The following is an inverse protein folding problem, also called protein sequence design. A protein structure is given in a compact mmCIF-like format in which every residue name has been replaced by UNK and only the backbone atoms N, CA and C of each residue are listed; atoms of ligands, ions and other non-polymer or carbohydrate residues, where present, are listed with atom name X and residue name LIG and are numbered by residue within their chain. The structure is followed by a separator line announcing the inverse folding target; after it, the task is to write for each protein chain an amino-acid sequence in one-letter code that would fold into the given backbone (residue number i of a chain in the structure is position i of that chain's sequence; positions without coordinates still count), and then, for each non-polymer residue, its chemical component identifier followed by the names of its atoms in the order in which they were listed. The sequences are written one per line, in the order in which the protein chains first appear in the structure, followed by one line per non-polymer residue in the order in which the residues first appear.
data_IF_111887467417
#
_entry.id   IF_111887467417
#
_cell.length_a   1.000
_cell.length_b   1.000
_cell.length_c   1.000
_cell.angle_alpha   90.00
_cell.angle_beta   90.00
_cell.angle_gamma   90.00
#
_symmetry.space_group_name_H-M   'P 1'
#
loop_
_entity.id
_entity.type
_entity.pdbx_description
1 polymer ?
#
# COMPACT_ATOMS: atom_id res chain seq x y z
N UNK A 1 -46.95 18.04 -12.04
CA UNK A 1 -46.43 17.13 -13.28
C UNK A 1 -45.26 16.23 -12.48
N UNK A 2 -45.14 15.16 -12.08
CA UNK A 2 -44.10 14.19 -11.70
C UNK A 2 -42.88 14.50 -12.89
N UNK A 3 -41.85 15.55 -11.98
CA UNK A 3 -40.35 15.49 -12.95
C UNK A 3 -40.12 14.16 -12.60
N UNK A 4 -39.87 13.64 -14.00
CA UNK A 4 -39.13 11.81 -13.98
C UNK A 4 -37.47 12.57 -13.64
N UNK A 5 -37.23 12.28 -12.47
CA UNK A 5 -35.74 12.44 -11.69
C UNK A 5 -35.08 11.15 -12.83
N UNK A 6 -33.95 11.66 -13.66
CA UNK A 6 -33.34 11.22 -14.78
C UNK A 6 -32.95 9.96 -13.72
N UNK A 7 -32.29 8.64 -14.64
CA UNK A 7 -31.43 7.30 -13.76
C UNK A 7 -30.20 8.00 -13.45
N UNK A 8 -29.56 8.14 -14.18
CA UNK A 8 -28.10 8.36 -13.86
C UNK A 8 -27.82 9.49 -12.45
N UNK A 9 -28.60 10.30 -12.08
CA UNK A 9 -28.96 10.73 -10.64
C UNK A 9 -29.50 9.56 -9.55
N UNK A 10 -30.09 8.85 -9.96
CA UNK A 10 -29.99 7.74 -8.84
C UNK A 10 -29.09 6.64 -8.87
N UNK A 11 -28.47 6.72 -10.03
CA UNK A 11 -26.87 5.84 -10.01
C UNK A 11 -25.98 6.82 -8.90
N UNK A 12 -26.20 8.21 -9.07
CA UNK A 12 -25.09 8.96 -8.59
C UNK A 12 -25.07 9.31 -6.65
N UNK A 13 -26.83 8.74 -6.43
CA UNK A 13 -26.81 8.90 -5.20
C UNK A 13 -26.80 7.38 -4.18
N UNK A 14 -27.03 6.39 -5.11
CA UNK A 14 -27.16 4.90 -5.03
C UNK A 14 -25.80 4.49 -4.15
N UNK A 15 -24.46 5.23 -4.10
CA UNK A 15 -23.66 4.74 -2.89
C UNK A 15 -23.80 5.27 -1.41
N UNK A 16 -24.71 6.22 -1.35
CA UNK A 16 -25.23 6.88 -0.16
C UNK A 16 -26.13 6.54 0.22
N UNK A 17 -26.85 5.73 -0.45
CA UNK A 17 -28.09 5.44 0.15
C UNK A 17 -27.76 3.89 0.50
N UNK A 18 -26.91 3.31 -0.54
CA UNK A 18 -26.19 1.93 0.33
C UNK A 18 -25.23 1.69 1.73
N UNK A 19 -24.56 3.26 1.82
CA UNK A 19 -24.02 3.52 3.06
C UNK A 19 -25.43 3.79 4.03
N UNK A 20 -26.38 4.25 4.10
CA UNK A 20 -27.61 4.87 4.92
C UNK A 20 -27.24 6.40 5.16
N UNK A 21 -26.92 6.88 4.20
CA UNK A 21 -26.42 8.34 4.46
C UNK A 21 -27.22 9.56 3.53
N UNK A 22 -28.62 9.23 3.43
CA UNK A 22 -29.12 9.54 2.70
C UNK A 22 -30.31 10.16 3.56
N UNK A 23 -31.48 11.33 3.59
CA UNK A 23 -32.59 11.43 4.37
C UNK A 23 -33.76 10.45 3.89
N UNK A 24 -34.65 10.23 4.95
CA UNK A 24 -35.66 9.40 4.71
C UNK A 24 -36.73 9.84 3.32
N UNK A 25 -36.65 11.14 3.18
CA UNK A 25 -37.31 11.30 1.71
C UNK A 25 -36.49 11.02 0.08
N UNK A 26 -35.34 11.04 0.60
CA UNK A 26 -34.55 10.33 -0.60
C UNK A 26 -34.71 9.01 -0.60
N UNK A 27 -34.43 8.00 0.47
CA UNK A 27 -34.56 6.97 0.34
C UNK A 27 -35.80 6.41 -0.48
N UNK A 28 -37.16 6.74 0.60
CA UNK A 28 -38.42 6.20 -0.67
C UNK A 28 -38.47 6.49 -2.09
N UNK A 29 -37.75 7.75 -2.30
CA UNK A 29 -37.25 7.92 -3.68
C UNK A 29 -36.67 6.75 -4.84
N UNK A 30 -35.73 6.51 -3.77
CA UNK A 30 -34.52 5.91 -4.47
C UNK A 30 -35.49 4.48 -4.80
N UNK A 31 -36.29 3.78 -3.41
CA UNK A 31 -36.88 2.49 -3.90
C UNK A 31 -38.20 2.49 -4.44
N UNK A 32 -38.66 3.96 -4.77
CA UNK A 32 -40.00 3.65 -5.85
C UNK A 32 -39.29 3.56 -7.08
N UNK A 33 -38.01 3.88 -7.53
CA UNK A 33 -37.30 4.10 -9.02
C UNK A 33 -36.70 2.39 -8.85
N UNK A 34 -35.94 1.54 -8.10
CA UNK A 34 -35.36 0.35 -8.07
C UNK A 34 -36.91 -0.44 -8.37
N UNK A 35 -38.15 -0.07 -7.74
CA UNK A 35 -39.45 -0.95 -7.89
C UNK A 35 -39.90 -0.68 -9.55
N UNK A 36 -39.62 0.13 -10.28
CA UNK A 36 -39.91 0.81 -11.44
C UNK A 36 -38.54 -0.36 -12.53
N UNK A 37 -37.71 -0.24 -11.92
CA UNK A 37 -36.60 -0.47 -12.51
C UNK A 37 -35.71 -1.61 -12.70
N UNK A 38 -36.06 -2.73 -13.28
CA UNK A 38 -35.13 -4.08 -12.90
C UNK A 38 -33.92 -4.25 -13.34
N UNK A 39 -33.41 -3.14 -14.47
CA UNK A 39 -32.10 -3.05 -14.54
C UNK A 39 -31.39 -2.60 -13.86
N UNK A 40 -31.59 -1.45 -13.17
CA UNK A 40 -31.40 -0.20 -11.83
C UNK A 40 -30.96 -1.22 -10.42
N UNK A 41 -32.36 -2.33 -10.53
CA UNK A 41 -32.56 -2.75 -9.63
C UNK A 41 -31.12 -4.25 -9.24
N UNK A 42 -31.06 -4.57 -10.53
CA UNK A 42 -30.08 -5.43 -10.40
C UNK A 42 -28.52 -4.85 -10.19
N UNK A 43 -28.30 -3.60 -10.91
CA UNK A 43 -27.15 -2.60 -10.73
C UNK A 43 -26.74 -2.67 -9.01
N UNK A 44 -27.93 -2.17 -8.04
CA UNK A 44 -27.95 -1.55 -6.88
C UNK A 44 -27.53 -3.05 -6.13
N UNK A 45 -28.11 -4.11 -6.56
CA UNK A 45 -27.76 -5.82 -5.77
C UNK A 45 -26.42 -5.66 -6.21
N UNK A 46 -25.46 -5.23 -7.20
CA UNK A 46 -24.60 -5.88 -7.72
C UNK A 46 -23.38 -4.73 -7.23
N UNK A 47 -23.75 -3.85 -6.88
CA UNK A 47 -22.86 -2.84 -5.83
C UNK A 47 -23.17 -3.17 -4.64
N UNK A 48 -23.79 -3.39 -3.89
CA UNK A 48 -23.85 -3.97 -2.94
C UNK A 48 -23.06 -5.23 -2.25
N UNK A 49 -22.48 -5.85 -2.88
CA UNK A 49 -21.69 -7.03 -2.88
C UNK A 49 -20.50 -6.78 -3.72
N UNK A 50 -20.55 -5.77 -4.78
CA UNK A 50 -18.91 -4.95 -5.26
C UNK A 50 -18.38 -4.94 -3.41
N UNK A 51 -16.88 -5.38 -3.46
CA UNK A 51 -15.98 -5.07 -2.33
C UNK A 51 -15.85 -3.70 -2.08
N UNK A 52 -17.00 -3.34 -0.81
CA UNK A 52 -17.48 -2.03 -0.71
C UNK A 52 -16.57 -0.75 -0.86
N UNK A 53 -16.61 0.27 -1.98
CA UNK A 53 -15.45 1.47 -1.52
C UNK A 53 -15.70 2.06 0.04
N UNK A 54 -15.46 1.16 0.98
CA UNK A 54 -15.76 1.64 2.51
C UNK A 54 -14.00 2.01 3.02
N UNK A 55 -13.17 1.65 1.91
CA UNK A 55 -11.57 2.41 2.85
C UNK A 55 -11.54 3.76 2.35
N UNK A 56 -12.97 4.25 2.42
CA UNK A 56 -12.77 5.76 2.72
C UNK A 56 -11.69 6.22 4.07
N UNK A 57 -10.14 6.52 3.70
CA UNK A 57 -10.00 6.24 4.94
C UNK A 57 -10.35 6.87 6.73
N UNK A 58 -10.53 6.53 7.22
CA UNK A 58 -10.83 7.31 8.44
C UNK A 58 -10.28 8.66 8.49
N UNK A 59 -10.46 9.89 8.93
CA UNK A 59 -9.71 11.41 8.93
C UNK A 59 -8.22 10.97 9.62
N UNK A 60 -7.35 11.04 8.82
CA UNK A 60 -5.90 10.52 9.76
C UNK A 60 -5.64 11.89 10.28
N UNK A 61 -5.80 11.52 11.31
CA UNK A 61 -5.33 12.70 12.37
C UNK A 61 -3.91 12.91 12.04
N UNK A 62 -3.06 13.70 12.44
CA UNK A 62 -1.86 14.45 12.06
C UNK A 62 -0.93 13.72 12.42
N UNK A 63 -0.84 13.09 13.83
CA UNK A 63 -0.55 12.07 14.65
C UNK A 63 -0.15 10.76 14.10
N UNK A 64 -1.54 10.18 13.41
CA UNK A 64 -0.86 8.96 13.02
C UNK A 64 -0.31 9.07 11.47
N UNK A 65 -0.50 10.41 11.07
CA UNK A 65 1.14 10.53 9.54
C UNK A 65 2.08 10.63 9.84
N UNK A 66 2.15 11.49 11.02
CA UNK A 66 3.81 10.89 11.60
C UNK A 66 4.29 10.13 12.02
N UNK A 67 3.74 9.10 12.62
CA UNK A 67 3.79 8.07 12.97
C UNK A 67 4.06 6.68 12.02
N UNK A 68 3.24 6.97 11.07
CA UNK A 68 3.38 6.32 9.63
C UNK A 68 4.80 6.66 9.18
N UNK A 69 4.88 7.72 8.98
CA UNK A 69 5.95 8.38 8.05
C UNK A 69 7.31 7.71 8.94
N UNK A 70 7.32 8.20 10.34
CA UNK A 70 8.77 7.73 11.12
C UNK A 70 8.98 6.10 11.12
N UNK A 71 7.59 5.44 11.16
CA UNK A 71 8.00 3.91 10.84
C UNK A 71 8.52 3.63 8.95
N UNK A 72 8.58 4.35 8.29
CA UNK A 72 9.15 4.33 6.98
C UNK A 72 9.84 4.50 6.92
N UNK A 73 10.47 5.80 7.41
CA UNK A 73 11.64 6.40 6.89
C UNK A 73 12.75 5.65 8.08
N UNK A 74 12.38 5.17 9.09
CA UNK A 74 12.77 3.74 10.00
C UNK A 74 13.71 3.01 8.85
N UNK A 75 12.56 2.26 8.08
CA UNK A 75 12.14 1.25 7.35
C UNK A 75 13.57 1.43 6.54
N UNK A 76 13.68 2.68 5.52
CA UNK A 76 13.82 3.52 4.25
C UNK A 76 15.55 3.62 5.08
N UNK A 77 15.71 4.36 6.08
CA UNK A 77 16.96 4.44 6.55
C UNK A 77 17.85 2.91 7.05
N UNK A 78 16.94 1.76 7.41
CA UNK A 78 17.83 0.76 7.75
C UNK A 78 17.82 -0.04 6.13
N UNK A 79 16.79 0.01 5.24
CA UNK A 79 17.60 -0.81 4.04
C UNK A 79 18.71 0.37 3.28
N UNK A 80 18.73 1.27 3.26
CA UNK A 80 20.05 1.90 2.52
C UNK A 80 21.07 1.20 3.53
N UNK A 81 21.03 1.51 4.66
CA UNK A 81 22.72 1.13 5.75
C UNK A 81 22.71 0.07 5.27
N UNK A 82 22.18 -1.03 5.01
CA UNK A 82 22.34 -2.36 5.29
C UNK A 82 23.04 -1.93 3.33
N UNK A 83 22.44 -2.05 2.38
CA UNK A 83 22.72 -1.73 0.78
C UNK A 83 24.03 -0.97 0.99
N UNK A 84 24.48 -0.04 1.46
CA UNK A 84 25.22 0.74 1.36
C UNK A 84 26.70 0.09 1.77
N UNK A 85 26.28 -1.20 3.22
CA UNK A 85 27.67 -1.83 3.73
C UNK A 85 27.58 -2.79 2.73
N UNK A 86 26.66 -3.72 2.12
CA UNK A 86 26.80 -4.71 1.26
C UNK A 86 27.68 -4.48 0.01
N UNK A 87 27.25 -3.53 -0.33
CA UNK A 87 28.12 -2.72 -1.44
C UNK A 87 29.62 -2.20 -1.23
N UNK A 88 29.64 -1.49 -0.23
CA UNK A 88 30.99 -0.92 0.34
C UNK A 88 31.90 -2.22 0.37
N UNK A 89 31.44 -2.98 1.47
CA UNK A 89 32.29 -4.60 1.49
C UNK A 89 32.70 -5.20 0.10
N UNK A 90 31.63 -5.34 -0.54
CA UNK A 90 31.88 -5.92 -1.64
C UNK A 90 32.88 -5.38 -2.58
N UNK A 91 32.89 -3.87 -2.83
CA UNK A 91 33.87 -3.00 -3.61
C UNK A 91 35.24 -3.20 -2.81
N UNK A 92 35.18 -3.45 -1.30
CA UNK A 92 37.13 -3.56 -0.83
C UNK A 92 37.64 -5.04 -0.97
N UNK A 93 36.32 -5.94 -1.56
CA UNK A 93 36.96 -7.05 -1.93
C UNK A 93 38.34 -6.93 -2.83
N UNK A 94 37.94 -6.65 -3.74
CA UNK A 94 38.93 -6.04 -4.79
C UNK A 94 40.33 -5.68 -4.58
N UNK A 95 40.40 -4.35 -4.21
CA UNK A 95 41.10 -3.39 -3.50
C UNK A 95 42.53 -4.95 -2.16
N UNK A 96 41.91 -5.49 -1.65
CA UNK A 96 42.23 -6.67 -0.39
C UNK A 96 42.75 -7.52 -1.33
N UNK A 97 42.03 -7.70 -2.44
CA UNK A 97 42.66 -8.70 -3.55
C UNK A 97 44.30 -8.52 -4.12
N UNK A 98 44.56 -7.22 -4.14
CA UNK A 98 46.15 -6.69 -4.93
C UNK A 98 46.53 -5.97 -3.69
N UNK A 99 46.67 -5.32 -3.03
CA UNK A 99 47.33 -4.50 -1.74
C UNK A 99 47.19 -5.65 -0.62
N UNK A 100 46.16 -6.41 0.05
CA UNK A 100 46.62 -7.53 0.94
C UNK A 100 46.98 -8.56 1.02
N UNK A 101 46.62 -8.96 -0.75
CA UNK A 101 47.10 -10.74 -0.72
C UNK A 101 48.35 -11.41 -0.47
N UNK A 102 49.73 -10.27 -0.47
CA UNK A 102 50.96 -10.78 -0.25
C UNK A 102 51.19 -11.22 1.47
N UNK A 103 50.60 -9.96 2.04
CA UNK A 103 50.52 -10.50 3.49
C UNK A 103 49.85 -11.27 4.12
N UNK A 104 47.77 -11.01 3.58
CA UNK A 104 47.61 -12.00 4.09
C UNK A 104 46.12 -12.57 2.42
N UNK A 105 46.29 -13.44 2.41
CA UNK A 105 45.80 -13.90 1.37
C UNK A 105 44.14 -14.65 1.81
N UNK A 106 43.69 -14.42 2.98
CA UNK A 106 42.38 -15.07 3.19
C UNK A 106 41.68 -13.29 3.29
N UNK A 107 42.35 -12.49 3.37
CA UNK A 107 41.58 -11.02 3.26
C UNK A 107 40.79 -11.17 2.12
N UNK A 108 40.77 -11.23 0.69
CA UNK A 108 39.88 -10.82 -0.47
C UNK A 108 38.19 -11.74 0.29
N UNK A 109 38.63 -13.37 0.37
CA UNK A 109 37.60 -13.90 0.79
C UNK A 109 36.66 -13.86 2.36
N UNK A 110 37.05 -13.19 3.21
CA UNK A 110 36.51 -12.56 4.40
C UNK A 110 35.56 -11.42 4.55
N UNK A 111 36.27 -10.64 3.36
CA UNK A 111 35.75 -9.43 2.54
C UNK A 111 33.72 -10.01 1.99
N UNK A 112 34.15 -11.02 1.30
CA UNK A 112 33.51 -11.19 0.50
C UNK A 112 32.11 -12.09 1.43
N UNK A 113 32.91 -12.95 2.27
CA UNK A 113 31.88 -13.69 3.57
C UNK A 113 31.00 -13.04 4.59
N UNK A 114 31.74 -11.12 4.59
CA UNK A 114 31.05 -10.32 5.21
C UNK A 114 30.19 -9.70 4.37
N UNK A 115 30.43 -9.44 3.18
CA UNK A 115 29.07 -8.77 2.61
C UNK A 115 27.73 -10.01 2.38
N UNK A 116 28.30 -11.49 2.36
CA UNK A 116 27.05 -12.59 1.80
C UNK A 116 26.20 -11.91 3.34
N UNK A 117 26.90 -11.28 4.03
CA UNK A 117 26.09 -11.60 5.70
C UNK A 117 25.33 -10.51 5.69
N UNK A 118 25.86 -8.71 5.08
CA UNK A 118 25.19 -7.93 5.03
C UNK A 118 23.96 -8.00 3.79
N UNK A 119 24.18 -8.89 2.53
CA UNK A 119 23.00 -9.43 1.64
C UNK A 119 22.24 -9.79 1.94
N UNK A 120 22.73 -11.00 2.87
CA UNK A 120 21.73 -11.78 3.49
C UNK A 120 20.76 -10.80 4.75
N UNK A 121 21.43 -10.11 5.50
CA UNK A 121 20.59 -9.07 6.41
C UNK A 121 19.50 -7.92 5.28
N UNK A 122 20.41 -7.18 4.27
CA UNK A 122 19.47 -6.48 3.72
C UNK A 122 18.48 -7.38 2.88
N UNK A 123 18.49 -8.38 2.42
CA UNK A 123 16.96 -9.20 1.67
C UNK A 123 15.86 -9.32 3.21
N UNK A 124 16.30 -9.83 4.42
CA UNK A 124 15.20 -10.16 5.44
C UNK A 124 14.98 -8.85 5.85
N UNK A 125 15.80 -7.62 5.30
CA UNK A 125 14.60 -6.43 6.17
C UNK A 125 13.74 -6.18 4.92
N UNK A 126 13.83 -6.14 3.49
CA UNK A 126 12.98 -5.99 2.37
C UNK A 126 11.95 -6.96 2.12
N UNK A 127 12.34 -8.08 3.24
CA UNK A 127 10.74 -8.91 2.63
C UNK A 127 10.11 -9.00 4.22
N UNK A 128 10.63 -7.98 5.22
CA UNK A 128 9.82 -7.33 5.98
C UNK A 128 8.82 -5.97 6.00
N UNK A 129 9.63 -5.76 4.55
CA UNK A 129 8.77 -3.92 4.25
C UNK A 129 7.93 -4.86 3.40
N UNK A 130 7.84 -5.84 2.69
CA UNK A 130 6.99 -6.46 1.93
C UNK A 130 5.52 -7.38 2.37
N UNK A 131 5.74 -8.00 3.67
CA UNK A 131 4.78 -8.40 4.55
C UNK A 131 3.95 -7.13 5.11
#
# INVERSE_FOLDING_TARGET
MKEKIPQHVILDLLPLYLADEVSEETRSLIEDHLKTDSQLAKLAEQAKYAPSLQEIPAPITKETEMEAFKKVKKLMIQHNVFLFMAVLTTFMSVPAAISLYDEFPPAPFLFLAIAIIFWGAFFWVNRKISD
#
